data_IF_890797002609
#
_entry.id   IF_890797002609
#
_cell.length_a   1.000
_cell.length_b   1.000
_cell.length_c   1.000
_cell.angle_alpha   90.00
_cell.angle_beta   90.00
_cell.angle_gamma   90.00
#
_symmetry.space_group_name_H-M   'P 1'
#
loop_
_entity.id
_entity.type
_entity.pdbx_description
1 polymer ?
#
# COMPACT_ATOMS: atom_id res chain seq x y z
N UNK A 1 1.37 6.01 -1.52
CA UNK A 1 0.39 4.47 -1.66
C UNK A 1 1.93 3.32 -0.87
N UNK A 2 1.53 2.80 -0.07
CA UNK A 2 2.44 1.97 0.69
C UNK A 2 1.67 0.71 0.00
N UNK A 3 2.85 -0.09 -1.00
CA UNK A 3 2.65 -1.64 -1.31
C UNK A 3 3.21 -2.45 -0.36
N UNK A 4 2.73 -4.08 -0.20
CA UNK A 4 3.40 -4.68 0.34
C UNK A 4 4.56 -5.72 -0.83
N UNK A 5 4.31 -5.43 -2.46
CA UNK A 5 4.61 -6.48 -3.48
C UNK A 5 5.00 -5.88 -4.37
N UNK A 6 5.87 -5.93 -5.49
CA UNK A 6 5.82 -5.82 -6.88
C UNK A 6 4.80 -5.91 -7.53
N UNK A 7 4.30 -6.82 -7.56
CA UNK A 7 3.07 -7.34 -8.20
C UNK A 7 1.68 -6.08 -7.56
N UNK A 8 1.38 -5.67 -6.44
CA UNK A 8 0.57 -4.68 -6.08
C UNK A 8 1.08 -3.40 -6.46
N UNK A 9 2.33 -2.92 -6.91
CA UNK A 9 2.38 -1.71 -7.05
C UNK A 9 2.63 -1.92 -8.48
N UNK A 10 2.84 -2.69 -9.47
CA UNK A 10 2.29 -2.52 -10.89
C UNK A 10 0.80 -2.72 -11.19
N UNK A 11 -0.54 -2.77 -10.06
CA UNK A 11 -1.67 -2.88 -10.20
C UNK A 11 -1.85 -1.27 -9.92
N UNK A 12 -1.60 -0.88 -9.16
CA UNK A 12 -1.42 0.65 -8.41
C UNK A 12 -1.19 1.60 -9.60
N UNK A 13 0.14 1.02 -9.82
CA UNK A 13 0.57 2.29 -11.50
C UNK A 13 -0.18 1.87 -12.52
N UNK A 14 -0.66 0.81 -12.86
CA UNK A 14 -1.90 0.75 -13.53
C UNK A 14 -3.37 1.37 -13.51
N UNK A 15 -3.77 1.64 -12.37
CA UNK A 15 -4.55 1.81 -12.41
C UNK A 15 -4.64 3.29 -11.73
N UNK A 16 -3.56 4.36 -11.71
CA UNK A 16 -3.03 5.39 -11.13
C UNK A 16 -3.19 5.44 -13.53
N UNK A 17 -2.56 5.19 -14.25
CA UNK A 17 -2.40 5.50 -15.52
C UNK A 17 -3.71 5.55 -15.87
N UNK A 18 -4.71 4.60 -15.56
CA UNK A 18 -6.30 4.75 -16.18
C UNK A 18 -6.95 5.97 -15.28
N UNK A 19 -6.69 6.50 -14.50
CA UNK A 19 -7.70 7.47 -13.44
C UNK A 19 -6.86 8.34 -13.90
N UNK A 20 -6.32 8.96 -14.45
CA UNK A 20 -5.47 10.40 -15.00
C UNK A 20 -6.73 11.27 -15.43
N UNK A 21 -6.82 11.07 -16.44
CA UNK A 21 -8.32 11.74 -16.92
C UNK A 21 -9.56 11.99 -15.84
N UNK A 22 -9.17 10.81 -15.29
CA UNK A 22 -10.55 10.93 -14.22
C UNK A 22 -10.47 12.04 -13.35
N UNK A 23 -9.12 12.37 -12.36
CA UNK A 23 -8.51 12.86 -11.58
C UNK A 23 -8.92 14.67 -12.68
N UNK A 24 -8.13 14.80 -13.61
CA UNK A 24 -8.10 15.79 -14.04
C UNK A 24 -9.37 16.67 -14.41
N UNK A 25 -10.39 15.66 -14.63
CA UNK A 25 -12.03 15.66 -14.96
C UNK A 25 -12.60 16.82 -13.58
N UNK A 26 -12.75 15.98 -12.63
CA UNK A 26 -13.31 15.64 -11.29
C UNK A 26 -12.55 17.46 -10.48
N UNK A 27 -11.52 17.20 -10.31
CA UNK A 27 -10.82 18.09 -9.19
C UNK A 27 -10.35 19.06 -10.42
N UNK A 28 -10.27 19.28 -11.52
CA UNK A 28 -9.40 20.14 -12.50
C UNK A 28 -7.92 20.49 -11.86
N UNK A 29 -7.42 19.41 -11.18
CA UNK A 29 -5.89 19.55 -11.37
C UNK A 29 -5.13 18.13 -12.20
N UNK A 30 -4.56 17.83 -12.90
CA UNK A 30 -3.75 17.15 -12.99
C UNK A 30 -3.13 16.22 -11.82
N UNK A 31 -3.29 14.79 -12.01
CA UNK A 31 -2.92 13.69 -11.03
C UNK A 31 -1.46 13.00 -11.67
N UNK A 32 -0.17 13.50 -11.32
CA UNK A 32 0.99 13.07 -11.61
C UNK A 32 1.38 12.02 -10.51
N UNK A 33 2.27 10.59 -10.80
CA UNK A 33 2.84 9.64 -9.96
C UNK A 33 4.18 9.22 -10.18
N UNK A 34 4.81 8.82 -9.64
CA UNK A 34 6.49 8.40 -9.44
C UNK A 34 6.19 6.94 -8.60
N UNK A 35 6.89 6.10 -9.07
CA UNK A 35 7.58 5.21 -8.10
C UNK A 35 8.73 5.28 -7.43
N UNK A 36 8.91 5.28 -6.11
CA UNK A 36 10.02 5.24 -5.62
C UNK A 36 11.52 4.73 -5.74
N UNK A 37 12.35 4.74 -6.34
CA UNK A 37 13.87 4.50 -6.52
C UNK A 37 14.59 4.68 -6.00
N UNK A 38 15.47 4.46 -4.94
CA UNK A 38 16.71 4.55 -4.51
C UNK A 38 17.67 5.18 -5.13
N UNK A 39 18.08 4.70 -6.10
CA UNK A 39 18.98 5.38 -7.44
C UNK A 39 18.49 6.95 -8.07
N UNK A 40 17.55 7.12 -7.85
CA UNK A 40 16.65 8.33 -8.56
C UNK A 40 16.03 9.21 -7.76
N UNK A 41 16.05 10.16 -7.00
CA UNK A 41 15.53 10.51 -6.15
C UNK A 41 15.26 12.29 -6.49
N UNK A 42 15.23 12.44 -7.33
CA UNK A 42 14.46 13.53 -8.36
C UNK A 42 13.41 14.12 -8.01
N UNK A 43 12.56 13.02 -7.92
CA UNK A 43 10.77 13.03 -7.80
C UNK A 43 10.82 13.19 -6.56
N UNK A 44 11.48 13.18 -5.38
CA UNK A 44 10.72 13.22 -4.10
C UNK A 44 10.87 15.07 -4.62
N UNK A 45 11.75 15.48 -4.67
CA UNK A 45 11.54 16.79 -4.72
C UNK A 45 10.62 17.69 -5.28
N UNK A 46 10.43 16.98 -6.61
CA UNK A 46 9.10 17.13 -6.85
C UNK A 46 7.72 17.08 -6.61
N UNK A 47 7.27 16.28 -5.45
CA UNK A 47 6.66 15.67 -4.81
C UNK A 47 6.46 16.59 -4.21
N UNK A 48 7.42 17.33 -2.88
CA UNK A 48 7.37 18.11 -2.39
C UNK A 48 7.16 19.69 -2.45
N UNK A 49 7.32 20.45 -3.57
CA UNK A 49 6.62 21.01 -4.32
C UNK A 49 5.78 21.40 -5.12
N UNK A 50 5.21 20.28 -5.71
CA UNK A 50 4.52 19.98 -6.77
C UNK A 50 2.91 20.80 -6.09
N UNK A 51 2.25 21.66 -6.89
CA UNK A 51 0.89 21.78 -6.51
C UNK A 51 -0.21 21.54 -6.86
N UNK A 52 -0.43 19.92 -7.72
CA UNK A 52 -0.74 19.38 -7.87
C UNK A 52 -1.16 18.03 -7.29
N UNK A 53 -2.21 17.40 -7.60
CA UNK A 53 -1.79 15.75 -7.30
C UNK A 53 -1.16 15.45 -7.32
N UNK A 54 -0.08 14.66 -6.64
CA UNK A 54 1.25 14.23 -6.67
C UNK A 54 1.17 12.79 -5.85
N UNK A 55 1.51 11.29 -6.26
CA UNK A 55 1.58 10.48 -5.86
C UNK A 55 2.69 9.61 -5.67
N UNK A 56 3.36 9.30 -4.86
CA UNK A 56 4.49 8.25 -4.46
C UNK A 56 4.19 6.99 -4.57
N UNK A 57 4.63 5.84 -4.97
CA UNK A 57 4.14 4.56 -4.95
C UNK A 57 5.51 3.84 -4.64
N UNK A 58 5.43 3.01 -3.16
CA UNK A 58 6.72 2.45 -2.29
C UNK A 58 6.60 1.33 -2.21
N UNK A 59 7.48 0.74 -2.16
CA UNK A 59 7.24 -0.93 -1.57
C UNK A 59 7.80 -0.42 -0.39
N UNK A 60 7.19 -1.43 1.01
CA UNK A 60 7.93 -1.61 2.11
C UNK A 60 9.53 -2.11 2.23
N UNK A 61 10.11 -3.11 1.11
CA UNK A 61 11.34 -2.96 1.41
C UNK A 61 12.00 -2.08 0.90
N UNK A 62 11.59 -0.92 0.41
CA UNK A 62 12.77 0.43 0.26
C UNK A 62 12.62 1.11 1.23
N UNK A 63 12.20 0.72 2.25
CA UNK A 63 12.76 1.40 4.03
C UNK A 63 12.75 0.26 4.88
N UNK A 64 12.32 -1.10 5.07
CA UNK A 64 12.57 -2.28 5.90
C UNK A 64 13.79 -2.90 5.69
N UNK A 65 14.31 -3.05 4.45
CA UNK A 65 15.70 -3.89 3.62
C UNK A 65 16.61 -3.51 4.23
N UNK A 66 17.65 -3.87 5.06
CA UNK A 66 18.51 -4.24 5.78
C UNK A 66 19.86 -3.53 4.96
N UNK A 67 19.59 -3.15 3.66
CA UNK A 67 20.74 -2.78 2.76
C UNK A 67 20.90 -1.61 2.52
N UNK A 68 22.30 -1.00 2.00
CA UNK A 68 22.46 0.08 1.61
C UNK A 68 21.00 0.88 0.99
N UNK A 69 20.79 0.87 -0.15
CA UNK A 69 19.76 0.81 -0.77
C UNK A 69 18.35 1.58 0.04
N UNK A 70 18.14 0.75 0.54
CA UNK A 70 17.29 0.75 1.83
C UNK A 70 17.67 2.12 2.91
N UNK A 71 18.84 2.14 3.04
CA UNK A 71 19.03 3.10 3.91
C UNK A 71 19.47 4.63 3.56
N UNK A 72 19.55 4.49 1.91
CA UNK A 72 19.25 5.86 1.30
C UNK A 72 18.52 6.31 1.33
N UNK A 73 16.90 6.07 1.55
CA UNK A 73 15.73 6.54 1.93
C UNK A 73 15.88 7.37 3.49
N UNK A 74 16.23 6.79 4.38
CA UNK A 74 16.09 7.15 5.82
C UNK A 74 17.60 8.11 6.44
N UNK A 75 18.67 8.19 5.40
CA UNK A 75 19.41 9.11 5.99
C UNK A 75 20.08 9.90 5.02
N UNK A 76 21.12 11.08 5.89
CA UNK A 76 21.50 11.83 4.68
C UNK A 76 22.66 11.91 3.40
N UNK A 77 21.96 12.39 2.34
CA UNK A 77 22.83 11.92 1.36
C UNK A 77 23.52 13.22 0.41
N UNK A 78 24.57 13.17 0.22
CA UNK A 78 25.34 14.41 -0.62
C UNK A 78 24.76 14.61 -1.59
N UNK A 79 24.59 13.77 -2.58
CA UNK A 79 23.83 13.74 -3.57
C UNK A 79 21.98 14.67 -3.58
N UNK A 80 21.71 14.32 -2.47
CA UNK A 80 20.34 15.26 -2.04
C UNK A 80 20.66 16.39 -1.39
N UNK A 81 21.77 16.84 -1.70
CA UNK A 81 21.70 18.30 -0.29
C UNK A 81 22.42 18.20 0.91
N UNK A 82 22.60 16.66 1.31
CA UNK A 82 22.82 16.70 2.56
C UNK A 82 21.11 16.24 3.44
N UNK A 83 20.30 15.82 3.06
CA UNK A 83 18.83 16.14 3.28
C UNK A 83 18.75 14.57 3.27
N UNK A 84 18.08 14.25 4.36
CA UNK A 84 16.91 12.83 4.82
C UNK A 84 15.80 12.75 3.39
N UNK A 85 15.59 11.87 2.58
CA UNK A 85 14.60 11.84 1.22
C UNK A 85 13.67 11.62 2.49
N UNK A 86 13.42 10.57 3.66
CA UNK A 86 11.97 10.51 4.36
C UNK A 86 11.77 11.79 4.96
N UNK A 87 12.64 12.33 5.58
CA UNK A 87 12.39 13.70 5.98
C UNK A 87 11.77 15.06 4.99
N UNK A 88 11.71 14.97 3.97
CA UNK A 88 11.47 15.82 3.00
C UNK A 88 10.11 15.67 2.53
N UNK A 89 9.58 14.06 2.43
CA UNK A 89 8.51 13.64 2.08
C UNK A 89 7.78 13.64 3.36
N UNK A 90 7.88 13.63 4.81
CA UNK A 90 7.38 14.13 5.96
C UNK A 90 7.09 15.50 6.21
N UNK A 91 8.04 16.17 5.69
CA UNK A 91 7.34 18.18 5.91
C UNK A 91 6.08 18.22 4.72
N UNK A 92 5.83 17.18 3.66
CA UNK A 92 4.54 17.40 3.30
C UNK A 92 3.10 17.25 3.82
N UNK A 93 3.30 16.66 5.24
CA UNK A 93 2.00 15.77 6.06
C UNK A 93 1.22 14.81 5.00
N UNK A 94 2.06 13.85 4.11
CA UNK A 94 1.08 13.01 3.25
C UNK A 94 0.20 12.21 3.50
N UNK A 95 -1.24 12.34 2.98
CA UNK A 95 -2.30 11.28 2.66
C UNK A 95 -1.11 9.61 2.82
N UNK A 96 -1.46 8.72 3.69
CA UNK A 96 -0.55 7.52 3.11
C UNK A 96 -1.74 6.72 3.16
N UNK A 97 -1.61 6.23 1.73
CA UNK A 97 -2.98 5.32 1.80
C UNK A 97 -1.79 3.97 1.60
N UNK A 98 -2.19 2.55 2.59
CA UNK A 98 -1.78 1.69 2.66
C UNK A 98 -2.66 0.11 2.10
N UNK A 99 -1.93 -0.18 1.00
CA UNK A 99 -2.85 -1.85 0.34
C UNK A 99 -2.26 -3.24 1.19
N UNK A 100 -3.26 -3.58 1.55
CA UNK A 100 -3.01 -4.61 2.22
C UNK A 100 -2.10 -4.92 3.35
N UNK A 101 -2.80 -3.83 4.66
CA UNK A 101 -1.99 -3.52 5.85
C UNK A 101 -1.61 -4.42 6.82
N UNK A 102 -2.08 -5.66 6.67
CA UNK A 102 -2.09 -6.95 7.36
C UNK A 102 -0.69 -7.63 6.41
N UNK A 103 -0.28 -7.32 5.56
CA UNK A 103 0.83 -7.87 5.01
C UNK A 103 2.17 -6.62 4.96
N UNK A 104 1.72 -5.25 5.30
CA UNK A 104 2.66 -4.17 5.85
C UNK A 104 2.96 -4.09 6.83
N UNK A 105 1.98 -3.23 8.23
CA UNK A 105 2.04 -3.43 9.29
C UNK A 105 2.59 -4.83 10.32
N UNK A 106 2.65 -6.10 9.78
CA UNK A 106 3.08 -7.39 10.87
C UNK A 106 2.10 -7.60 11.88
N UNK A 107 2.82 -8.38 12.67
CA UNK A 107 2.05 -9.00 13.79
C UNK A 107 2.07 -8.02 14.70
N UNK A 108 3.45 -7.35 15.17
CA UNK A 108 3.63 -6.72 16.51
C UNK A 108 2.91 -5.04 16.55
N UNK A 109 2.32 -4.62 17.10
CA UNK A 109 2.05 -3.08 17.15
C UNK A 109 3.33 -3.01 17.50
N UNK A 110 4.45 -2.84 17.71
CA UNK A 110 6.14 -1.43 18.26
C UNK A 110 6.55 -2.02 16.80
N UNK A 111 6.06 -2.91 15.69
CA UNK A 111 7.69 -3.33 14.86
C UNK A 111 7.86 -2.08 14.30
N UNK A 112 9.12 -2.10 13.72
CA UNK A 112 10.10 -0.83 13.33
C UNK A 112 9.09 -0.72 11.59
N UNK A 113 8.48 -1.20 10.89
CA UNK A 113 7.52 -0.95 9.80
C UNK A 113 6.64 0.21 10.07
N UNK A 114 5.85 -0.16 11.85
CA UNK A 114 5.08 0.93 12.17
C UNK A 114 5.16 2.07 12.29
N UNK A 115 6.90 1.72 13.25
CA UNK A 115 7.24 3.29 13.30
C UNK A 115 7.68 3.94 12.07
N UNK A 116 8.51 3.36 11.42
CA UNK A 116 8.84 4.24 9.88
C UNK A 116 7.59 4.66 9.32
N UNK A 117 6.36 3.82 9.42
CA UNK A 117 5.23 4.73 8.84
C UNK A 117 4.84 6.06 9.39
N UNK A 118 4.82 5.84 11.12
CA UNK A 118 4.90 7.10 11.60
C UNK A 118 6.26 8.34 11.17
N UNK A 119 6.90 7.85 10.79
CA UNK A 119 8.21 8.96 10.27
C UNK A 119 7.14 9.59 9.31
N UNK A 120 6.63 8.88 8.10
CA UNK A 120 6.04 9.80 7.03
C UNK A 120 5.64 11.22 7.84
N UNK A 121 5.15 11.64 8.64
CA UNK A 121 4.20 12.26 9.59
C UNK A 121 2.82 12.73 8.90
N UNK A 122 2.33 11.20 8.38
CA UNK A 122 0.78 11.30 7.68
C UNK A 122 0.19 12.37 8.43
N UNK A 123 -0.94 13.08 7.51
CA UNK A 123 -1.78 13.87 8.01
C UNK A 123 -2.92 12.98 8.56
N UNK A 124 -3.21 12.01 7.75
CA UNK A 124 -4.01 10.63 8.09
C UNK A 124 -3.47 9.56 7.24
N UNK A 125 -3.74 8.18 7.86
CA UNK A 125 -3.56 7.04 7.09
C UNK A 125 -5.16 6.01 6.49
N UNK A 126 -5.17 5.67 5.87
CA UNK A 126 -6.06 5.12 4.75
C UNK A 126 -5.71 3.74 5.15
N UNK A 127 -6.20 2.43 5.55
CA UNK A 127 -5.88 1.20 5.18
C UNK A 127 -7.41 0.50 4.57
N UNK A 128 -6.38 -0.12 3.55
CA UNK A 128 -7.24 -0.74 2.38
C UNK A 128 -6.88 -2.06 2.63
N UNK A 129 -7.78 -3.25 3.07
CA UNK A 129 -8.60 -4.85 3.02
C UNK A 129 -8.70 -5.27 2.86
N UNK A 130 -9.46 -6.59 2.02
CA UNK A 130 -10.35 -7.43 2.26
C UNK A 130 -10.31 -7.91 3.35
N UNK A 131 -9.23 -8.23 4.09
CA UNK A 131 -8.84 -9.14 5.67
C UNK A 131 -8.70 -8.32 6.93
N UNK A 132 -8.99 -7.23 7.23
CA UNK A 132 -8.38 -6.79 8.69
C UNK A 132 -8.17 -7.41 9.84
N UNK A 133 -7.36 -7.70 10.43
CA UNK A 133 -6.89 -8.24 11.30
C UNK A 133 -8.00 -7.60 12.65
N UNK A 134 -8.65 -8.28 13.46
CA UNK A 134 -9.36 -7.36 14.80
C UNK A 134 -8.56 -6.52 15.52
N UNK A 135 -7.51 -6.86 15.71
CA UNK A 135 -6.20 -5.53 16.53
C UNK A 135 -6.20 -4.32 15.65
N UNK A 136 -6.48 -4.43 14.02
CA UNK A 136 -6.08 -3.40 13.40
C UNK A 136 -7.40 -2.78 12.96
N UNK A 137 -8.67 -2.79 13.40
CA UNK A 137 -9.89 -2.31 13.69
C UNK A 137 -10.39 -1.07 14.04
N UNK A 138 -9.71 -0.48 13.81
CA UNK A 138 -10.84 1.23 15.05
C UNK A 138 -10.57 1.88 13.48
N UNK A 139 -11.20 3.09 14.23
CA UNK A 139 -12.18 3.87 13.01
C UNK A 139 -12.56 3.08 11.39
N UNK A 140 -13.41 2.30 11.57
CA UNK A 140 -13.69 1.20 10.27
C UNK A 140 -14.51 2.30 9.44
N UNK A 141 -14.42 3.06 8.45
CA UNK A 141 -15.53 3.58 7.82
C UNK A 141 -16.12 3.37 6.71
N UNK A 142 -15.52 1.91 6.46
CA UNK A 142 -16.65 1.28 5.35
C UNK A 142 -16.18 0.13 5.30
N UNK A 143 -17.20 -0.92 5.54
CA UNK A 143 -16.74 -2.40 5.24
C UNK A 143 -18.06 -3.21 4.55
N UNK A 144 -17.20 -3.84 3.14
CA UNK A 144 -18.21 -4.91 2.45
C UNK A 144 -17.21 -6.46 2.21
N UNK A 145 -17.97 -7.28 2.68
CA UNK A 145 -17.46 -8.40 3.74
C UNK A 145 -17.76 -9.53 2.16
N UNK A 146 -17.79 -10.92 2.24
CA UNK A 146 -18.00 -11.72 1.10
C UNK A 146 -19.59 -12.10 1.02
N UNK A 147 -20.18 -11.91 2.37
CA UNK A 147 -22.12 -12.28 2.56
C UNK A 147 -22.11 -10.62 2.13
N UNK A 148 -22.22 -9.76 2.64
CA UNK A 148 -22.59 -8.54 1.67
C UNK A 148 -22.78 -8.35 0.28
N UNK A 149 -20.91 -8.93 -0.23
CA UNK A 149 -21.24 -8.74 -1.50
C UNK A 149 -22.10 -9.63 -2.38
N UNK A 150 -22.33 -10.68 -1.95
CA UNK A 150 -23.06 -12.12 -2.15
C UNK A 150 -24.46 -11.29 -2.37
N UNK A 151 -24.95 -10.89 -1.31
CA UNK A 151 -26.66 -10.40 -0.58
C UNK A 151 -26.44 -9.31 -1.88
N UNK A 152 -25.64 -8.19 -2.42
CA UNK A 152 -25.50 -6.83 -2.94
C UNK A 152 -25.28 -7.47 -4.53
N UNK A 153 -25.51 -8.69 -4.83
CA UNK A 153 -25.47 -9.26 -5.98
C UNK A 153 -24.10 -8.58 -6.98
N UNK A 154 -22.82 -8.04 -6.11
CA UNK A 154 -21.83 -7.84 -6.72
C UNK A 154 -21.16 -9.07 -7.15
N UNK A 155 -20.95 -10.01 -6.67
CA UNK A 155 -20.24 -11.35 -7.18
C UNK A 155 -21.20 -12.73 -7.08
N UNK A 156 -20.39 -13.65 -8.18
CA UNK A 156 -21.19 -15.04 -8.20
C UNK A 156 -21.12 -15.52 -6.92
N UNK A 157 -22.25 -16.56 -6.56
CA UNK A 157 -22.34 -17.13 -5.73
C UNK A 157 -21.48 -18.39 -6.29
N UNK A 158 -20.58 -19.02 -5.15
CA UNK A 158 -19.92 -20.36 -5.20
C UNK A 158 -20.66 -21.19 -4.63
N UNK A 159 -20.95 -22.51 -5.35
CA UNK A 159 -20.89 -23.48 -4.95
C UNK A 159 -20.48 -25.11 -4.67
N UNK A 160 -19.86 -25.33 -3.76
CA UNK A 160 -18.74 -26.15 -3.32
C UNK A 160 -19.98 -27.62 -3.81
N UNK A 161 -19.97 -28.53 -4.90
CA UNK A 161 -20.24 -30.02 -4.68
C UNK A 161 -19.45 -31.25 -4.37
N UNK A 162 -19.32 -30.84 -2.88
CA UNK A 162 -18.76 -32.38 -2.24
C UNK A 162 -19.04 -33.84 -2.49
N UNK A 163 -18.10 -34.32 -3.53
CA UNK A 163 -18.52 -35.52 -3.91
C UNK A 163 -17.73 -36.84 -2.63
N UNK A 164 -19.04 -36.87 -1.65
CA UNK A 164 -18.90 -38.08 -0.32
C UNK A 164 -18.11 -39.50 -1.57
N UNK A 165 -17.20 -39.82 -1.47
CA UNK A 165 -16.47 -41.00 -1.98
C UNK A 165 -17.07 -42.00 -0.88
N UNK A 166 -17.83 -43.04 -0.97
CA UNK A 166 -18.00 -44.09 -0.04
C UNK A 166 -16.54 -44.96 -0.02
N UNK A 167 -16.13 -45.25 0.60
CA UNK A 167 -14.84 -45.73 0.56
C UNK A 167 -15.04 -47.17 0.74
N UNK A 168 -14.65 -47.98 0.18
CA UNK A 168 -14.48 -49.55 0.05
C UNK A 168 -13.40 -49.58 0.95
N UNK A 169 -13.53 -50.61 2.10
CA UNK A 169 -12.43 -51.24 2.97
C UNK A 169 -11.63 -52.09 2.12
N UNK A 170 -10.78 -51.79 1.49
CA UNK A 170 -9.84 -52.81 1.30
C UNK A 170 -9.24 -53.52 2.75
N UNK A 171 -9.92 -54.62 2.08
CA UNK A 171 -9.43 -55.51 3.58
C UNK A 171 -8.27 -56.42 2.88
N UNK A 172 -7.05 -55.87 3.51
CA UNK A 172 -5.61 -56.52 3.06
C UNK A 172 -5.68 -58.14 3.68
N UNK A 173 -5.25 -58.57 2.82
CA UNK A 173 -4.83 -60.27 3.47
C UNK A 173 -3.71 -60.50 3.35
#
# INVERSE_FOLDING_TARGET
IVVPSIASREGVVKSLDIMQEHFATEYNKPMEYFVYDSKNLSPIESFATNPNIYVMVINTQAFNARGEDAKRFTRKLEEFGYRVPQQVVAATNPILIIDEPQSVLGVDRNNATRQKLKDFNPLFSLLYSATHRKEDIYNQVYRLDAIDALNKKLVKKIEVLGVKQQGSTATNG
#
